data_IF_674835035953
#
_entry.id   IF_674835035953
#
_cell.length_a   1.000
_cell.length_b   1.000
_cell.length_c   1.000
_cell.angle_alpha   90.00
_cell.angle_beta   90.00
_cell.angle_gamma   90.00
#
_symmetry.space_group_name_H-M   'P 1'
#
loop_
_entity.id
_entity.type
_entity.pdbx_description
1 polymer ?
#
# COMPACT_ATOMS: atom_id res chain seq x y z
N UNK A 1 34.05 14.10 19.34
CA UNK A 1 33.32 13.09 19.74
C UNK A 1 32.04 12.62 18.40
N UNK A 2 31.69 13.50 17.44
CA UNK A 2 30.98 13.61 16.42
C UNK A 2 30.71 12.89 15.01
N UNK A 3 32.38 12.40 15.05
CA UNK A 3 32.54 12.14 13.82
C UNK A 3 32.67 10.29 13.84
N UNK A 4 31.87 9.37 14.56
CA UNK A 4 32.14 7.83 14.53
C UNK A 4 30.91 7.55 14.23
N UNK A 5 29.47 8.23 14.34
CA UNK A 5 28.34 7.50 14.28
C UNK A 5 27.80 7.49 12.28
N UNK A 6 28.36 8.34 11.95
CA UNK A 6 28.31 8.40 10.75
C UNK A 6 29.23 6.63 9.59
N UNK A 7 29.98 6.88 10.73
CA UNK A 7 30.71 5.75 9.48
C UNK A 7 30.41 4.00 9.41
N UNK A 8 28.86 4.18 11.02
CA UNK A 8 28.81 2.59 11.80
C UNK A 8 27.40 2.12 9.87
N UNK A 9 26.50 3.10 9.46
CA UNK A 9 25.68 2.72 8.65
C UNK A 9 26.00 2.27 7.27
N UNK A 10 27.68 2.77 6.97
CA UNK A 10 27.70 2.65 6.07
C UNK A 10 28.72 1.16 5.70
N UNK A 11 29.60 1.20 7.15
CA UNK A 11 30.09 -0.35 7.95
C UNK A 11 28.94 -1.39 7.51
N UNK A 12 28.37 -0.89 8.24
CA UNK A 12 27.32 -2.62 8.12
C UNK A 12 26.70 -3.31 6.62
N UNK A 13 26.61 -2.16 5.67
CA UNK A 13 26.10 -2.37 4.17
C UNK A 13 27.79 -3.38 3.54
N UNK A 14 28.78 -2.89 3.88
CA UNK A 14 30.21 -3.02 3.71
C UNK A 14 30.51 -4.11 4.26
N UNK A 15 30.17 -4.44 5.42
CA UNK A 15 30.70 -6.20 6.47
C UNK A 15 29.80 -7.38 5.94
N UNK A 16 28.57 -6.80 4.85
CA UNK A 16 27.87 -8.15 4.22
C UNK A 16 28.55 -8.62 3.25
N UNK A 17 29.67 -7.96 2.58
CA UNK A 17 30.33 -7.54 1.62
C UNK A 17 31.68 -9.19 1.54
N UNK A 18 32.22 -9.04 2.64
CA UNK A 18 33.05 -9.78 2.85
C UNK A 18 32.93 -11.66 3.03
N UNK A 19 31.84 -12.38 2.78
CA UNK A 19 31.89 -13.92 2.66
C UNK A 19 33.01 -14.52 1.67
N UNK A 20 33.72 -15.22 2.37
CA UNK A 20 34.78 -15.79 1.50
C UNK A 20 33.68 -16.83 0.46
N UNK A 21 35.02 -16.53 -0.78
CA UNK A 21 33.50 -17.73 -1.81
C UNK A 21 33.83 -19.21 -2.02
N UNK A 22 34.71 -19.35 -1.33
CA UNK A 22 34.53 -21.25 -0.67
C UNK A 22 33.34 -21.51 0.02
N UNK A 23 32.82 -21.00 1.24
CA UNK A 23 31.57 -20.83 1.83
C UNK A 23 30.47 -20.71 0.63
N UNK A 24 30.51 -20.27 -0.39
CA UNK A 24 29.18 -19.87 -0.59
C UNK A 24 29.56 -21.29 -2.18
N UNK A 25 30.35 -22.01 -2.61
CA UNK A 25 30.05 -23.35 -3.02
C UNK A 25 29.67 -24.34 -2.02
N UNK A 26 29.95 -24.61 -1.12
CA UNK A 26 29.18 -25.74 -0.04
C UNK A 26 28.01 -25.21 0.26
N UNK A 27 27.39 -24.30 0.39
CA UNK A 27 25.86 -24.02 0.97
C UNK A 27 24.94 -23.29 -0.25
N UNK A 28 25.73 -23.16 -1.48
CA UNK A 28 24.95 -23.84 -2.72
C UNK A 28 24.96 -24.88 -3.29
N UNK A 29 25.46 -26.03 -3.02
CA UNK A 29 25.95 -27.65 -3.00
C UNK A 29 24.49 -28.09 -2.25
N UNK A 30 24.31 -27.38 -0.94
CA UNK A 30 23.38 -28.20 0.21
C UNK A 30 22.13 -27.56 -0.38
N UNK A 31 22.18 -25.88 -0.66
CA UNK A 31 20.83 -25.17 -1.26
C UNK A 31 20.17 -26.35 -2.73
N UNK A 32 21.03 -26.66 -3.11
CA UNK A 32 20.60 -27.13 -4.56
C UNK A 32 20.22 -28.83 -4.28
N UNK A 33 20.50 -29.78 -3.29
CA UNK A 33 20.07 -30.76 -2.42
C UNK A 33 18.84 -30.46 -1.76
N UNK A 34 18.80 -29.54 -1.24
CA UNK A 34 17.62 -29.26 -0.20
C UNK A 34 16.31 -29.04 -1.44
N UNK A 35 16.92 -28.23 -1.82
CA UNK A 35 15.52 -27.60 -3.18
C UNK A 35 15.75 -28.77 -3.86
N UNK A 36 16.04 -29.98 -4.54
CA UNK A 36 16.03 -31.31 -4.94
C UNK A 36 15.05 -32.16 -4.10
N UNK A 37 15.45 -32.37 -2.83
CA UNK A 37 14.68 -32.74 -1.80
C UNK A 37 13.50 -32.39 -1.47
N UNK A 38 13.08 -31.24 -1.53
CA UNK A 38 11.54 -30.38 -2.00
C UNK A 38 11.05 -30.59 -2.76
N UNK A 39 11.41 -30.56 -3.79
CA UNK A 39 11.25 -31.02 -5.26
C UNK A 39 10.42 -31.99 -5.33
N UNK A 40 11.62 -33.19 -5.14
CA UNK A 40 11.14 -34.49 -4.98
C UNK A 40 9.63 -34.82 -4.25
N UNK A 41 9.80 -34.20 -2.66
CA UNK A 41 8.80 -33.90 -1.71
C UNK A 41 7.51 -33.80 -2.20
N UNK A 42 7.57 -32.87 -3.09
CA UNK A 42 6.70 -31.86 -4.14
C UNK A 42 5.47 -32.90 -4.94
N UNK A 43 7.12 -33.62 -5.90
CA UNK A 43 6.44 -34.61 -6.99
C UNK A 43 5.71 -35.65 -6.40
N UNK A 44 6.35 -36.29 -4.61
CA UNK A 44 5.72 -37.60 -3.91
C UNK A 44 3.96 -37.03 -3.72
N UNK A 45 3.46 -36.00 -3.12
CA UNK A 45 2.90 -35.57 -2.75
C UNK A 45 1.36 -35.20 -3.89
N UNK A 46 1.95 -35.75 -5.22
CA UNK A 46 0.45 -35.23 -5.99
C UNK A 46 -0.55 -36.44 -5.99
N UNK A 47 -1.41 -36.18 -4.56
CA UNK A 47 -2.52 -36.94 -4.45
C UNK A 47 -2.82 -35.61 -3.58
N UNK A 48 -2.48 -35.36 -2.93
CA UNK A 48 -2.97 -33.80 -1.95
C UNK A 48 -4.05 -33.51 -2.67
N UNK A 49 -5.11 -33.27 -2.41
CA UNK A 49 -6.31 -31.89 -3.07
C UNK A 49 -5.31 -30.82 -2.69
N UNK A 50 -5.68 -30.11 -3.99
CA UNK A 50 -5.13 -28.46 -3.44
C UNK A 50 -5.80 -27.39 -2.89
N UNK A 51 -4.98 -27.68 -1.80
CA UNK A 51 -5.70 -26.60 -0.28
C UNK A 51 -6.78 -25.52 -0.96
N UNK A 52 -7.34 -25.36 -0.58
CA UNK A 52 -8.60 -24.30 -0.73
C UNK A 52 -8.16 -22.65 -0.73
N UNK A 53 -7.00 -22.59 0.28
CA UNK A 53 -6.57 -21.41 0.65
C UNK A 53 -5.45 -21.29 0.19
N UNK A 54 -4.99 -20.43 -0.37
CA UNK A 54 -4.01 -19.47 -0.37
C UNK A 54 -3.35 -18.41 0.49
N UNK A 55 -2.19 -18.41 1.12
CA UNK A 55 -1.73 -17.57 2.29
C UNK A 55 -0.43 -16.39 2.01
N UNK A 56 -0.36 -15.66 1.55
CA UNK A 56 0.75 -14.91 1.36
C UNK A 56 1.05 -13.76 1.70
N UNK A 57 1.84 -13.23 2.90
CA UNK A 57 1.98 -12.26 3.88
C UNK A 57 3.76 -11.87 3.17
N UNK A 58 3.99 -10.39 3.38
CA UNK A 58 4.86 -9.38 2.99
C UNK A 58 4.71 -8.70 3.76
N UNK A 59 6.49 -8.56 4.54
CA UNK A 59 6.47 -7.24 5.29
C UNK A 59 7.46 -5.96 4.24
N UNK A 60 7.52 -5.63 4.88
CA UNK A 60 8.52 -4.39 3.74
C UNK A 60 8.92 -3.51 5.15
N UNK A 61 9.85 -2.88 4.69
CA UNK A 61 10.77 -1.50 5.64
C UNK A 61 11.50 -0.97 4.96
N UNK A 62 11.18 0.10 5.07
CA UNK A 62 12.05 1.60 3.96
C UNK A 62 12.82 2.15 4.87
N UNK A 63 13.64 2.78 4.36
CA UNK A 63 14.79 3.64 4.93
C UNK A 63 14.97 4.68 3.70
N UNK A 64 14.80 6.17 4.17
CA UNK A 64 15.04 7.42 3.21
C UNK A 64 15.65 8.18 4.18
N UNK A 65 16.84 8.95 3.28
CA UNK A 65 17.79 9.47 4.20
C UNK A 65 18.18 10.77 2.98
N UNK A 66 18.33 12.21 3.94
CA UNK A 66 19.06 12.87 3.07
C UNK A 66 19.79 13.49 3.79
N UNK A 67 21.11 14.40 3.65
CA UNK A 67 21.93 14.65 4.53
C UNK A 67 22.50 16.17 3.79
N UNK A 68 22.76 17.73 4.09
CA UNK A 68 23.52 18.51 4.15
C UNK A 68 23.99 18.83 4.95
N UNK A 69 25.57 19.35 4.64
CA UNK A 69 26.39 19.99 5.70
C UNK A 69 26.91 21.00 5.13
N UNK A 70 26.86 22.43 5.95
CA UNK A 70 27.49 23.24 4.45
C UNK A 70 27.55 23.54 3.16
N UNK A 71 26.37 22.70 2.86
CA UNK A 71 25.90 22.93 1.09
C UNK A 71 25.63 24.08 0.47
N UNK A 72 26.73 24.96 -0.28
CA UNK A 72 26.46 26.06 -0.75
C UNK A 72 25.20 26.17 -1.29
N UNK A 73 24.48 25.40 -2.09
CA UNK A 73 23.06 25.76 -2.93
C UNK A 73 21.97 25.57 -2.05
N UNK A 74 21.83 25.35 -0.63
CA UNK A 74 21.10 24.96 0.61
C UNK A 74 20.55 23.53 0.38
N UNK A 75 19.92 23.32 1.42
CA UNK A 75 19.13 21.65 1.52
C UNK A 75 18.73 21.47 3.01
N UNK A 76 17.61 20.58 3.16
CA UNK A 76 16.74 20.33 4.33
C UNK A 76 17.18 18.56 4.84
N UNK A 77 17.94 18.50 5.64
CA UNK A 77 18.08 16.63 6.15
C UNK A 77 17.27 16.24 6.36
N UNK A 78 16.77 14.70 5.85
CA UNK A 78 15.60 14.72 5.89
C UNK A 78 16.00 13.00 6.51
N UNK A 79 15.21 12.08 7.42
CA UNK A 79 15.25 10.87 7.80
C UNK A 79 14.06 10.41 8.19
N UNK A 80 13.72 9.25 7.26
CA UNK A 80 12.17 8.55 7.06
C UNK A 80 12.23 7.34 7.22
N UNK A 81 11.59 6.53 7.91
CA UNK A 81 11.30 5.05 8.06
C UNK A 81 9.90 5.42 8.01
N UNK A 82 9.44 3.88 7.16
CA UNK A 82 8.08 3.05 6.76
C UNK A 82 8.11 2.37 7.18
N UNK A 83 6.94 1.03 7.41
CA UNK A 83 6.55 0.19 7.04
C UNK A 83 5.40 -0.60 6.55
N UNK A 84 5.11 -1.25 5.80
CA UNK A 84 4.31 -2.03 5.15
C UNK A 84 4.07 -3.34 4.83
N UNK A 85 2.71 -4.12 5.63
CA UNK A 85 2.36 -5.12 5.72
C UNK A 85 1.50 -5.41 4.55
N UNK A 86 1.33 -6.04 3.61
CA UNK A 86 0.59 -6.90 3.06
C UNK A 86 0.25 -8.13 3.00
N UNK A 87 -0.92 -8.32 3.49
CA UNK A 87 -1.20 -10.30 3.63
C UNK A 87 -2.68 -10.21 2.96
N UNK A 88 -2.35 -11.32 1.92
CA UNK A 88 -3.83 -12.22 0.68
C UNK A 88 -4.01 -13.53 1.56
N UNK A 89 -5.13 -13.66 1.63
CA UNK A 89 -5.98 -14.73 1.72
C UNK A 89 -7.00 -15.03 1.03
N UNK A 90 -6.55 -15.59 0.36
CA UNK A 90 -8.13 -16.10 -0.77
C UNK A 90 -8.03 -18.04 -0.99
N UNK A 91 -9.53 -17.89 -0.91
CA UNK A 91 -9.85 -18.90 -1.28
C UNK A 91 -10.53 -19.51 -2.56
N UNK A 92 -10.44 -20.19 -3.05
CA UNK A 92 -10.70 -20.83 -4.30
C UNK A 92 -11.41 -22.12 -4.27
N UNK A 93 -11.96 -22.50 -4.02
CA UNK A 93 -12.58 -23.91 -4.40
C UNK A 93 -14.20 -24.14 -5.51
N UNK A 94 -14.42 -25.00 -6.31
CA UNK A 94 -14.79 -25.28 -7.44
C UNK A 94 -15.38 -23.73 -7.65
N UNK A 95 -16.85 -23.61 -7.63
CA UNK A 95 -17.37 -22.06 -8.29
C UNK A 95 -17.19 -20.94 -7.64
N UNK A 96 -16.55 -21.47 -6.44
CA UNK A 96 -16.47 -20.24 -4.94
C UNK A 96 -14.61 -19.66 -5.04
N UNK A 97 -14.96 -18.01 -5.25
CA UNK A 97 -13.68 -17.45 -4.43
C UNK A 97 -13.62 -16.56 -3.70
N UNK A 98 -13.03 -16.42 -2.95
CA UNK A 98 -13.20 -15.17 -1.90
C UNK A 98 -11.58 -14.74 -1.49
N UNK A 99 -10.84 -13.58 -2.01
CA UNK A 99 -10.04 -13.09 -2.28
C UNK A 99 -10.04 -11.89 -1.11
N UNK A 100 -9.11 -12.42 0.09
CA UNK A 100 -8.83 -11.06 0.85
C UNK A 100 -7.65 -10.29 0.39
N UNK A 101 -7.62 -9.07 1.16
CA UNK A 101 -6.08 -8.38 1.81
C UNK A 101 -6.19 -7.81 2.73
N UNK A 102 -5.42 -7.65 3.11
CA UNK A 102 -4.76 -6.77 3.88
C UNK A 102 -3.88 -5.59 3.96
N UNK A 103 -3.88 -4.33 3.50
CA UNK A 103 -2.79 -3.60 3.20
C UNK A 103 -2.74 -2.63 4.47
N UNK A 104 -1.48 -2.34 5.38
CA UNK A 104 -1.12 -1.85 7.17
C UNK A 104 0.28 -0.96 6.20
N UNK A 105 0.06 0.43 6.24
CA UNK A 105 1.28 1.16 5.68
C UNK A 105 1.49 2.17 7.41
N UNK A 106 2.98 2.26 8.12
CA UNK A 106 2.78 2.97 8.95
C UNK A 106 4.55 3.85 8.81
N UNK A 107 4.39 5.18 8.89
CA UNK A 107 5.75 5.77 8.94
C UNK A 107 5.90 7.43 8.76
N UNK A 108 7.20 7.55 9.85
CA UNK A 108 7.58 8.97 10.46
C UNK A 108 8.87 9.28 9.64
N UNK A 109 8.53 10.34 9.13
CA UNK A 109 9.78 11.47 9.07
C UNK A 109 10.14 12.59 10.04
N UNK A 110 11.63 12.64 10.07
CA UNK A 110 12.22 14.32 10.41
C UNK A 110 13.12 15.03 9.88
N UNK A 111 12.68 15.98 9.81
CA UNK A 111 13.58 16.84 8.67
C UNK A 111 14.52 17.88 9.83
N UNK A 112 15.50 18.66 9.14
CA UNK A 112 16.37 19.62 10.07
C UNK A 112 15.36 20.72 9.76
N UNK A 113 14.76 21.21 10.44
CA UNK A 113 13.56 22.27 10.39
C UNK A 113 14.45 23.75 11.13
N UNK A 114 15.72 23.84 11.42
CA UNK A 114 16.23 24.63 12.61
C UNK A 114 17.42 24.77 11.91
N UNK A 115 18.21 23.64 11.07
CA UNK A 115 19.22 23.84 11.13
C UNK A 115 20.73 23.41 11.75
N UNK A 116 19.94 22.68 12.87
CA UNK A 116 21.28 22.43 13.59
C UNK A 116 21.50 20.71 13.91
N UNK A 117 20.58 19.79 12.92
CA UNK A 117 20.81 18.91 12.46
C UNK A 117 19.87 17.68 12.52
N UNK A 118 19.55 16.72 12.09
CA UNK A 118 18.26 16.29 11.54
C UNK A 118 17.91 15.52 13.25
N UNK A 119 19.09 15.18 13.90
CA UNK A 119 18.44 14.52 15.75
C UNK A 119 18.44 15.75 16.69
N UNK A 120 18.36 17.17 16.47
CA UNK A 120 18.19 18.00 17.33
C UNK A 120 16.59 17.79 17.93
N UNK A 121 16.69 18.39 19.20
CA UNK A 121 15.49 18.13 19.68
C UNK A 121 14.53 18.97 19.54
N UNK A 122 14.89 20.17 18.87
CA UNK A 122 13.45 20.89 18.09
C UNK A 122 13.13 20.35 17.00
N UNK A 123 13.28 19.70 16.23
CA UNK A 123 12.96 18.93 15.37
C UNK A 123 11.84 18.11 15.50
N UNK A 124 10.61 17.95 15.50
CA UNK A 124 9.55 17.11 14.87
C UNK A 124 9.45 15.85 14.10
N UNK A 125 9.09 14.61 14.78
CA UNK A 125 8.68 13.48 13.41
C UNK A 125 7.22 13.69 12.86
N UNK A 126 7.19 13.89 12.12
CA UNK A 126 5.94 14.28 10.45
C UNK A 126 5.77 12.35 10.14
N UNK A 127 4.30 12.36 10.21
CA UNK A 127 3.71 11.17 9.89
C UNK A 127 4.25 11.35 8.32
N UNK A 128 4.73 10.66 7.07
CA UNK A 128 4.71 10.08 5.80
C UNK A 128 3.98 9.07 5.25
N UNK A 129 3.78 8.29 6.33
CA UNK A 129 2.65 7.03 5.71
C UNK A 129 1.92 6.65 6.62
N UNK A 130 0.37 6.67 6.16
CA UNK A 130 -1.02 5.59 7.58
C UNK A 130 -1.54 5.27 6.86
N UNK A 131 -1.71 4.51 6.56
CA UNK A 131 -2.50 3.58 5.69
C UNK A 131 -3.38 2.26 6.10
N UNK A 132 -4.62 2.49 5.84
CA UNK A 132 -5.53 0.78 6.78
C UNK A 132 -6.30 0.64 5.55
N UNK A 133 -6.23 -0.03 4.85
CA UNK A 133 -6.81 -1.19 4.03
C UNK A 133 -7.29 -2.64 3.87
N UNK A 134 -8.54 -3.01 3.70
CA UNK A 134 -9.00 -4.21 4.23
C UNK A 134 -10.30 -4.05 2.86
N UNK A 135 -9.88 -5.23 1.70
CA UNK A 135 -10.51 -5.88 1.08
C UNK A 135 -11.32 -7.02 1.06
N UNK A 136 -11.75 -7.19 0.54
CA UNK A 136 -12.49 -8.46 0.71
C UNK A 136 -13.77 -8.50 -0.36
N UNK A 137 -13.22 -9.82 -1.41
CA UNK A 137 -13.96 -10.13 -2.64
C UNK A 137 -15.04 -11.21 -2.70
N UNK A 138 -15.95 -11.97 -2.73
CA UNK A 138 -16.59 -12.53 -2.73
C UNK A 138 -16.93 -12.96 -4.07
N UNK A 139 -16.61 -14.01 -4.87
CA UNK A 139 -17.17 -14.42 -6.68
C UNK A 139 -17.30 -15.39 -6.26
N UNK A 140 -18.65 -15.76 -7.16
CA UNK A 140 -19.30 -16.94 -7.65
C UNK A 140 -19.20 -16.90 -8.88
N UNK A 141 -18.25 -18.35 -10.14
CA UNK A 141 -18.26 -18.38 -11.18
C UNK A 141 -19.86 -18.35 -11.89
N UNK A 142 -19.85 -17.57 -12.77
CA UNK A 142 -20.85 -16.81 -13.58
C UNK A 142 -20.75 -18.18 -14.82
N UNK A 143 -19.83 -17.13 -15.98
CA UNK A 143 -19.63 -17.94 -16.81
C UNK A 143 -17.90 -17.38 -17.44
N UNK A 144 -17.41 -18.24 -17.97
CA UNK A 144 -15.75 -17.98 -18.67
C UNK A 144 -15.17 -17.37 -17.72
N UNK A 145 -14.36 -16.53 -17.91
CA UNK A 145 -13.85 -15.39 -16.99
C UNK A 145 -14.73 -14.61 -16.23
N UNK A 146 -16.02 -14.66 -16.12
CA UNK A 146 -16.68 -13.85 -15.36
C UNK A 146 -17.36 -14.32 -13.99
N UNK A 147 -17.22 -13.65 -12.96
CA UNK A 147 -17.70 -14.04 -11.57
C UNK A 147 -19.12 -12.92 -11.28
N UNK A 148 -19.88 -13.53 -10.54
CA UNK A 148 -21.01 -12.56 -9.84
C UNK A 148 -20.10 -12.31 -8.61
N UNK A 149 -19.97 -10.84 -7.96
CA UNK A 149 -19.34 -10.47 -6.68
C UNK A 149 -19.56 -9.43 -6.13
N UNK A 150 -19.54 -9.88 -4.88
CA UNK A 150 -19.69 -8.60 -3.74
C UNK A 150 -18.31 -8.31 -3.48
N UNK A 151 -18.35 -7.02 -2.75
CA UNK A 151 -17.38 -6.31 -2.25
C UNK A 151 -17.43 -5.96 -1.28
N UNK A 152 -16.91 -6.02 0.04
CA UNK A 152 -16.70 -4.73 1.05
C UNK A 152 -14.93 -4.45 1.41
N UNK A 153 -15.08 -2.91 0.51
CA UNK A 153 -13.38 -2.38 0.93
C UNK A 153 -13.58 -1.59 1.86
N UNK A 154 -12.72 -1.34 3.01
CA UNK A 154 -12.59 -0.53 3.96
C UNK A 154 -11.41 0.31 4.27
N UNK A 155 -11.33 1.59 4.46
CA UNK A 155 -10.03 2.55 4.66
C UNK A 155 -9.83 2.99 5.32
N UNK A 156 -8.74 3.93 6.29
CA UNK A 156 -8.89 4.63 7.31
C UNK A 156 -6.98 4.64 7.18
N UNK A 157 -6.62 5.28 8.57
CA UNK A 157 -5.70 5.76 9.48
C UNK A 157 -5.58 5.44 10.39
N UNK A 158 -4.26 5.48 11.03
CA UNK A 158 -4.26 4.79 12.49
C UNK A 158 -4.28 6.04 13.02
N UNK A 159 -3.13 7.85 13.06
CA UNK A 159 -2.62 8.78 13.72
C UNK A 159 -2.91 9.86 13.00
N UNK A 160 -2.68 10.87 14.27
CA UNK A 160 -3.30 11.97 13.57
C UNK A 160 -1.95 12.83 12.50
N UNK A 161 -2.87 13.22 11.67
CA UNK A 161 -2.52 13.86 10.31
C UNK A 161 -2.76 15.46 10.22
N UNK A 162 -1.02 16.11 10.35
CA UNK A 162 -1.07 17.98 10.51
C UNK A 162 -0.59 18.47 8.91
N UNK A 163 -1.20 19.66 8.88
CA UNK A 163 -0.59 20.39 8.04
C UNK A 163 -0.29 21.52 8.63
N UNK A 164 1.21 21.68 8.17
CA UNK A 164 2.27 22.86 8.91
C UNK A 164 2.21 22.87 10.39
N UNK A 165 2.18 21.41 11.31
CA UNK A 165 2.31 20.67 12.30
C UNK A 165 1.52 21.68 13.23
N UNK A 166 0.11 21.97 12.59
CA UNK A 166 -0.43 22.89 13.30
C UNK A 166 -2.11 22.49 13.51
N UNK A 167 -2.25 22.57 11.72
CA UNK A 167 -3.60 22.10 11.65
C UNK A 167 -4.22 20.71 11.12
N UNK A 168 -4.73 20.38 12.11
CA UNK A 168 -5.05 18.84 11.85
C UNK A 168 -6.02 18.08 10.62
N UNK A 169 -5.39 17.62 10.01
CA UNK A 169 -6.17 17.33 8.75
C UNK A 169 -6.75 15.70 8.76
N UNK A 170 -6.38 14.91 9.50
CA UNK A 170 -7.12 13.27 9.88
C UNK A 170 -6.41 12.56 11.22
N UNK A 171 -7.11 11.67 11.94
CA UNK A 171 -6.76 10.90 13.18
C UNK A 171 -7.14 9.55 12.84
N UNK A 172 -7.15 8.98 14.01
CA UNK A 172 -7.63 7.80 13.90
C UNK A 172 -9.29 7.56 13.20
N UNK A 173 -9.37 6.36 12.38
CA UNK A 173 -10.56 6.58 11.63
C UNK A 173 -11.83 7.90 11.21
N UNK A 174 -10.82 8.83 10.99
CA UNK A 174 -11.10 10.20 10.84
C UNK A 174 -10.65 10.56 9.44
N UNK A 175 -10.95 10.78 8.08
CA UNK A 175 -11.98 10.08 7.76
C UNK A 175 -11.48 8.56 7.80
N UNK A 176 -12.95 7.67 8.10
CA UNK A 176 -12.79 6.21 7.44
C UNK A 176 -13.68 5.96 6.09
N UNK A 177 -13.43 5.35 5.13
CA UNK A 177 -14.80 4.99 4.24
C UNK A 177 -14.75 3.29 3.98
N UNK A 178 -15.84 3.13 3.71
CA UNK A 178 -16.16 1.79 3.92
C UNK A 178 -17.18 1.70 2.50
N UNK A 179 -16.79 1.08 1.66
CA UNK A 179 -17.34 0.66 0.18
C UNK A 179 -18.06 -0.74 0.20
N UNK A 180 -19.49 -0.95 -0.16
CA UNK A 180 -19.88 -1.94 0.06
C UNK A 180 -20.32 -2.23 -1.93
N UNK A 181 -20.11 -3.20 -2.48
CA UNK A 181 -20.83 -3.29 -3.34
C UNK A 181 -21.17 -4.68 -4.39
N UNK A 182 -22.30 -4.79 -5.35
CA UNK A 182 -22.25 -5.74 -6.08
C UNK A 182 -22.36 -5.79 -7.54
N UNK A 183 -21.80 -6.36 -8.07
CA UNK A 183 -21.26 -6.28 -10.07
C UNK A 183 -21.32 -7.70 -10.32
N UNK A 184 -19.79 -7.64 -11.37
CA UNK A 184 -19.17 -8.09 -11.84
C UNK A 184 -17.89 -8.14 -11.49
N UNK A 185 -17.49 -9.23 -11.69
CA UNK A 185 -16.05 -9.23 -11.50
C UNK A 185 -15.32 -10.48 -13.12
N UNK A 186 -14.32 -9.51 -14.00
CA UNK A 186 -13.79 -10.45 -14.98
C UNK A 186 -12.20 -10.16 -14.65
N UNK A 187 -11.88 -11.94 -15.06
CA UNK A 187 -10.77 -11.97 -13.88
C UNK A 187 -9.97 -13.15 -15.27
N UNK A 188 -9.79 -12.76 -16.77
CA UNK A 188 -9.18 -13.24 -17.44
C UNK A 188 -8.03 -14.37 -17.48
N UNK A 189 -7.25 -13.18 -16.47
CA UNK A 189 -5.84 -13.46 -15.83
C UNK A 189 -5.54 -13.95 -14.16
N UNK A 190 -4.72 -14.76 -13.82
CA UNK A 190 -4.23 -14.17 -12.25
C UNK A 190 -3.77 -12.64 -11.70
N UNK A 191 -3.30 -12.39 -12.56
CA UNK A 191 -2.47 -10.68 -12.50
C UNK A 191 -3.41 -9.98 -12.96
N UNK A 192 -4.92 -9.49 -13.49
CA UNK A 192 -5.24 -8.83 -13.91
C UNK A 192 -7.13 -9.37 -13.51
N UNK A 193 -7.82 -8.14 -12.83
CA UNK A 193 -9.14 -8.13 -12.29
C UNK A 193 -9.64 -6.58 -12.71
N UNK A 194 -11.01 -6.99 -13.38
CA UNK A 194 -12.09 -5.84 -13.60
C UNK A 194 -13.21 -5.98 -12.81
N UNK A 195 -13.39 -5.98 -11.59
CA UNK A 195 -14.80 -5.31 -10.84
C UNK A 195 -15.30 -4.10 -11.88
N UNK A 196 -16.88 -4.49 -11.94
CA UNK A 196 -17.97 -3.56 -12.46
C UNK A 196 -18.90 -3.56 -11.66
N UNK A 197 -19.19 -2.51 -10.98
CA UNK A 197 -20.49 -2.46 -9.90
C UNK A 197 -21.51 -1.48 -10.29
N UNK A 198 -22.57 -1.48 -10.69
CA UNK A 198 -23.42 -0.46 -11.05
C UNK A 198 -24.43 -0.52 -9.59
N UNK A 199 -24.23 -1.46 -8.51
CA UNK A 199 -24.64 -1.28 -7.25
C UNK A 199 -23.50 -0.73 -6.21
N UNK A 200 -23.39 0.83 -5.80
CA UNK A 200 -22.60 0.54 -4.41
C UNK A 200 -22.84 1.28 -3.87
N UNK A 201 -22.91 1.07 -2.47
CA UNK A 201 -22.73 2.13 -0.83
C UNK A 201 -21.69 2.38 -0.96
N UNK A 202 -20.89 3.82 -0.47
CA UNK A 202 -20.05 4.16 0.28
C UNK A 202 -20.38 5.10 1.40
N UNK A 203 -20.19 4.52 2.13
CA UNK A 203 -20.18 5.42 3.36
C UNK A 203 -18.72 6.02 4.50
N UNK A 204 -18.88 7.52 4.15
CA UNK A 204 -17.55 8.01 4.91
C UNK A 204 -18.17 8.35 6.38
N UNK A 205 -17.25 7.92 7.16
CA UNK A 205 -17.16 8.36 8.85
C UNK A 205 -15.94 9.26 9.48
N UNK A 206 -16.52 10.07 10.07
CA UNK A 206 -15.43 10.91 10.85
C UNK A 206 -15.95 10.76 12.00
N UNK A 207 -15.02 10.09 12.84
CA UNK A 207 -14.98 10.05 14.74
C UNK A 207 -14.87 11.35 15.41
N UNK A 208 -14.10 11.83 14.78
CA UNK A 208 -13.07 13.30 15.48
C UNK A 208 -14.06 14.61 15.07
N UNK A 209 -14.76 14.94 15.52
CA UNK A 209 -15.70 16.46 15.42
C UNK A 209 -14.92 17.70 14.89
N UNK A 210 -13.60 17.98 15.42
CA UNK A 210 -12.77 18.44 15.15
C UNK A 210 -12.28 18.77 13.89
N UNK A 211 -12.11 17.89 12.92
CA UNK A 211 -12.14 17.44 11.74
C UNK A 211 -13.54 18.30 11.02
N UNK A 212 -14.24 18.12 11.64
CA UNK A 212 -16.20 18.18 10.65
C UNK A 212 -15.95 19.88 10.93
N UNK A 213 -15.18 20.67 10.34
CA UNK A 213 -15.58 22.19 9.61
C UNK A 213 -15.84 22.41 8.49
N UNK A 214 -15.78 23.63 7.98
CA UNK A 214 -16.31 24.16 6.57
C UNK A 214 -15.09 23.79 6.08
N UNK A 215 -15.18 23.34 4.59
CA UNK A 215 -13.99 23.14 3.91
C UNK A 215 -13.28 21.77 4.20
N UNK A 216 -13.61 20.99 5.14
CA UNK A 216 -12.54 19.94 5.39
C UNK A 216 -13.56 18.70 5.68
N UNK A 217 -14.90 18.93 5.76
CA UNK A 217 -15.81 17.60 6.17
C UNK A 217 -15.72 16.42 5.11
N UNK A 218 -15.48 16.34 4.73
CA UNK A 218 -14.71 15.03 3.40
C UNK A 218 -16.89 13.93 3.32
N UNK A 219 -17.57 15.10 2.85
CA UNK A 219 -18.75 14.83 2.55
C UNK A 219 -19.76 15.41 3.45
N UNK A 220 -18.97 15.18 4.71
CA UNK A 220 -20.05 14.89 5.78
C UNK A 220 -20.69 16.87 6.46
N UNK A 221 -22.17 16.77 6.63
CA UNK A 221 -22.67 17.90 7.53
C UNK A 221 -21.90 18.19 8.46
N UNK A 222 -22.34 19.48 8.45
CA UNK A 222 -22.06 20.16 10.02
C UNK A 222 -22.98 19.39 10.95
N UNK A 223 -22.88 18.39 12.36
CA UNK A 223 -23.42 18.11 13.10
C UNK A 223 -23.59 16.19 12.89
N UNK A 224 -23.37 15.91 11.57
CA UNK A 224 -23.61 14.76 11.34
C UNK A 224 -21.70 13.92 11.09
N UNK A 225 -21.62 12.53 11.72
CA UNK A 225 -20.06 11.68 11.80
C UNK A 225 -20.43 10.89 10.37
N UNK A 226 -21.86 10.71 10.07
CA UNK A 226 -21.39 9.67 8.54
C UNK A 226 -22.04 10.58 7.44
N UNK A 227 -21.44 10.59 5.99
CA UNK A 227 -21.74 10.52 4.70
C UNK A 227 -21.99 9.46 3.75
N UNK A 228 -23.53 8.87 3.15
CA UNK A 228 -23.77 7.87 2.70
C UNK A 228 -23.94 8.69 1.05
N UNK A 229 -23.59 7.59 0.49
CA UNK A 229 -23.47 8.21 -1.23
C UNK A 229 -23.87 6.46 -1.87
N UNK A 230 -24.62 6.50 -3.01
CA UNK A 230 -24.60 5.52 -3.59
C UNK A 230 -24.54 5.66 -5.17
N UNK A 231 -23.19 4.79 -6.19
CA UNK A 231 -23.68 4.67 -7.46
C UNK A 231 -23.47 3.78 -7.83
N UNK A 232 -21.94 3.94 -8.44
CA UNK A 232 -21.28 3.10 -9.31
C UNK A 232 -20.09 3.24 -8.94
N UNK A 233 -19.19 1.53 -9.48
CA UNK A 233 -17.95 1.37 -8.41
C UNK A 233 -17.12 0.64 -9.79
N UNK A 234 -16.16 0.97 -10.26
CA UNK A 234 -15.15 0.19 -11.12
C UNK A 234 -13.64 -0.03 -10.31
N UNK A 235 -13.29 -1.09 -10.64
CA UNK A 235 -12.13 -1.02 -10.09
C UNK A 235 -10.74 -2.27 -10.88
N UNK A 236 -9.66 -1.68 -11.14
CA UNK A 236 -8.61 -2.55 -11.95
C UNK A 236 -7.75 -2.92 -11.22
N UNK A 237 -7.62 -3.86 -11.13
CA UNK A 237 -6.54 -4.85 -10.42
C UNK A 237 -5.28 -5.04 -10.93
N UNK A 238 -3.79 -5.21 -11.18
CA UNK A 238 -3.27 -5.46 -11.84
C UNK A 238 -1.87 -5.65 -11.17
N UNK A 239 -1.08 -7.32 -11.02
CA UNK A 239 -0.01 -7.27 -10.46
C UNK A 239 0.66 -8.50 -10.83
N UNK A 240 2.21 -8.11 -11.43
CA UNK A 240 2.81 -9.10 -12.08
C UNK A 240 4.57 -8.93 -12.57
N UNK A 241 5.07 -9.59 -11.95
CA UNK A 241 6.58 -9.21 -12.29
C UNK A 241 6.32 -9.19 -14.15
N UNK A 242 6.74 -7.75 -14.09
CA UNK A 242 6.54 -7.08 -15.66
C UNK A 242 7.99 -7.20 -16.22
N UNK A 243 8.98 -7.20 -15.67
CA UNK A 243 10.68 -7.84 -15.85
C UNK A 243 10.90 -8.44 -15.02
N UNK A 244 12.29 -9.29 -15.44
CA UNK A 244 13.09 -9.69 -14.70
C UNK A 244 13.60 -8.70 -13.35
N UNK A 245 12.61 -9.35 -12.22
CA UNK A 245 13.09 -8.57 -11.06
C UNK A 245 12.61 -7.19 -10.62
N UNK A 246 11.39 -6.75 -11.56
CA UNK A 246 10.79 -5.81 -11.69
C UNK A 246 9.06 -6.23 -11.20
N UNK A 247 8.68 -6.10 -9.92
CA UNK A 247 7.31 -6.30 -9.88
C UNK A 247 6.17 -5.06 -10.10
N UNK A 248 5.54 -5.03 -10.30
CA UNK A 248 3.97 -3.94 -10.79
C UNK A 248 3.11 -4.20 -10.27
N UNK A 249 2.52 -3.80 -8.77
CA UNK A 249 1.07 -3.33 -8.41
C UNK A 249 0.64 -2.59 -8.98
N UNK A 250 -0.67 -2.39 -10.01
CA UNK A 250 -1.25 -1.21 -9.90
C UNK A 250 -2.70 -1.67 -9.59
N UNK A 251 -3.52 -0.32 -9.02
CA UNK A 251 -5.03 -0.33 -8.85
C UNK A 251 -5.46 0.81 -9.75
N UNK A 252 -6.72 1.19 -10.17
CA UNK A 252 -7.46 1.99 -10.31
C UNK A 252 -8.36 2.06 -10.50
N UNK A 253 -9.55 2.95 -9.48
CA UNK A 253 -10.82 2.96 -8.87
C UNK A 253 -11.33 4.10 -9.50
N UNK A 254 -13.07 3.78 -9.89
CA UNK A 254 -13.39 5.05 -10.24
C UNK A 254 -14.86 4.97 -9.37
N UNK A 255 -15.15 6.10 -8.69
CA UNK A 255 -16.61 5.85 -8.03
C UNK A 255 -17.55 7.02 -8.38
N UNK A 256 -18.67 6.39 -9.20
CA UNK A 256 -19.42 7.75 -9.35
C UNK A 256 -21.16 7.88 -8.72
N UNK A 257 -21.23 8.88 -8.27
CA UNK A 257 -22.30 9.05 -7.31
C UNK A 257 -22.98 9.60 -7.93
N UNK A 258 -24.53 8.45 -7.69
CA UNK A 258 -25.61 8.89 -8.74
C UNK A 258 -26.48 9.97 -7.72
N UNK A 259 -26.27 10.28 -6.79
CA UNK A 259 -27.13 10.98 -5.52
C UNK A 259 -26.70 12.74 -6.33
N UNK A 260 -25.65 13.18 -7.29
CA UNK A 260 -24.99 14.13 -7.74
C UNK A 260 -26.02 14.80 -8.95
N UNK A 261 -26.41 15.82 -9.00
CA UNK A 261 -26.77 16.18 -10.41
C UNK A 261 -26.14 16.99 -11.29
N UNK A 262 -24.72 16.54 -10.95
CA UNK A 262 -24.08 17.27 -12.27
C UNK A 262 -23.37 16.28 -13.04
N UNK A 263 -22.33 16.87 -14.10
CA UNK A 263 -21.94 15.76 -15.28
C UNK A 263 -21.34 14.86 -14.61
N UNK A 264 -21.08 13.12 -15.56
CA UNK A 264 -20.61 12.03 -15.01
C UNK A 264 -19.57 12.09 -14.52
N UNK A 265 -18.46 13.01 -15.71
CA UNK A 265 -16.61 13.26 -15.22
C UNK A 265 -16.62 14.03 -13.58
N UNK A 266 -17.86 14.97 -13.30
CA UNK A 266 -17.47 15.78 -11.81
C UNK A 266 -17.89 15.21 -11.00
N UNK A 267 -18.53 13.97 -11.52
CA UNK A 267 -19.05 13.48 -9.62
C UNK A 267 -18.54 12.22 -9.91
N UNK A 268 -17.89 11.62 -10.46
CA UNK A 268 -16.67 10.65 -10.04
C UNK A 268 -15.46 10.73 -9.67
N UNK A 269 -14.77 10.23 -8.51
CA UNK A 269 -13.65 10.30 -8.28
C UNK A 269 -12.61 8.88 -8.90
N UNK A 270 -11.33 9.48 -8.44
CA UNK A 270 -10.58 8.93 -8.75
C UNK A 270 -9.60 7.94 -8.08
N UNK A 271 -9.34 6.89 -7.84
CA UNK A 271 -8.12 6.90 -7.18
C UNK A 271 -7.07 5.47 -8.12
N UNK A 272 -5.75 6.43 -8.14
CA UNK A 272 -5.07 5.72 -8.51
C UNK A 272 -3.42 5.33 -7.78
N UNK A 273 -3.35 3.92 -7.71
CA UNK A 273 -1.98 3.70 -7.09
C UNK A 273 -1.12 2.89 -7.58
N UNK A 274 0.08 3.27 -7.94
CA UNK A 274 0.88 2.06 -8.42
C UNK A 274 2.55 1.79 -7.48
N UNK A 275 2.38 0.67 -7.45
CA UNK A 275 3.94 -0.06 -6.81
C UNK A 275 5.09 -0.44 -7.31
N UNK A 276 5.59 -0.27 -7.58
CA UNK A 276 6.73 -0.83 -8.32
C UNK A 276 8.24 -1.32 -7.50
N UNK A 277 8.65 -2.42 -7.47
CA UNK A 277 9.08 -2.94 -6.23
C UNK A 277 10.71 -3.60 -7.39
N UNK A 278 11.63 -3.17 -7.71
CA UNK A 278 12.63 -3.51 -8.09
C UNK A 278 13.56 -4.19 -7.29
N UNK A 279 13.97 -5.61 -7.16
CA UNK A 279 14.79 -6.21 -6.34
C UNK A 279 15.91 -6.54 -7.10
N UNK A 280 17.04 -5.73 -6.06
CA UNK A 280 18.11 -5.55 -6.16
C UNK A 280 18.96 -6.60 -6.06
N UNK A 281 19.12 -7.51 -4.85
CA UNK A 281 19.58 -8.89 -4.42
C UNK A 281 18.63 -9.57 -3.41
N UNK A 282 18.63 -10.73 -2.80
CA UNK A 282 17.73 -11.56 -1.79
C UNK A 282 17.11 -10.57 -0.61
N UNK A 283 18.31 -9.18 -0.13
CA UNK A 283 17.94 -8.33 1.04
C UNK A 283 17.18 -7.01 0.74
N UNK A 284 17.87 -6.53 -0.44
CA UNK A 284 17.15 -5.51 -0.69
C UNK A 284 16.70 -4.77 -2.35
N UNK A 285 15.66 -4.38 -2.09
CA UNK A 285 14.88 -3.99 -3.10
C UNK A 285 14.99 -2.16 -3.38
N UNK A 286 15.04 -1.49 -4.37
CA UNK A 286 14.37 -0.49 -4.86
C UNK A 286 12.75 -0.35 -4.95
N UNK A 287 12.20 0.80 -4.23
CA UNK A 287 10.83 1.08 -4.42
C UNK A 287 10.46 1.91 -5.08
N UNK A 288 9.00 2.31 -5.92
CA UNK A 288 7.99 3.16 -6.17
C UNK A 288 7.33 3.46 -5.94
N UNK A 289 6.49 4.53 -5.42
CA UNK A 289 5.29 4.28 -5.30
C UNK A 289 4.64 5.61 -5.70
N UNK A 290 3.35 5.51 -6.41
CA UNK A 290 2.83 6.65 -6.81
C UNK A 290 0.95 6.55 -6.69
N UNK A 291 0.72 7.52 -5.71
CA UNK A 291 -0.54 7.51 -5.41
C UNK A 291 -1.54 8.84 -6.47
N UNK A 292 -2.29 8.82 -7.02
CA UNK A 292 -3.34 10.07 -7.28
C UNK A 292 -4.80 9.57 -7.50
N UNK A 293 -5.15 11.04 -6.33
CA UNK A 293 -6.36 11.22 -6.02
C UNK A 293 -6.99 12.05 -6.47
N UNK A 294 -8.16 11.96 -7.02
CA UNK A 294 -9.56 13.00 -6.83
C UNK A 294 -10.64 12.87 -6.30
N UNK A 295 -10.86 13.43 -5.49
CA UNK A 295 -12.39 13.11 -4.73
C UNK A 295 -12.92 14.59 -4.35
N UNK A 296 -14.46 14.96 -4.82
CA UNK A 296 -14.67 15.78 -4.69
C UNK A 296 -15.74 16.18 -3.76
N UNK A 297 -16.06 15.13 -2.49
CA UNK A 297 -16.19 15.44 -1.50
C UNK A 297 -15.42 16.20 -0.30
N UNK A 298 -13.66 16.31 -0.72
CA UNK A 298 -12.90 16.84 0.41
C UNK A 298 -12.12 17.50 -0.59
N UNK A 299 -11.94 17.70 -1.96
CA UNK A 299 -11.18 18.60 -2.47
C UNK A 299 -10.98 18.32 -4.04
N UNK A 300 -11.80 19.57 -4.81
CA UNK A 300 -11.99 19.47 -6.15
C UNK A 300 -10.61 19.73 -7.23
N UNK A 301 -9.42 19.47 -6.29
CA UNK A 301 -8.28 19.37 -6.88
C UNK A 301 -7.45 18.52 -6.82
N UNK A 302 -6.47 17.53 -7.66
CA UNK A 302 -5.75 16.61 -7.83
C UNK A 302 -5.32 16.50 -6.95
N UNK A 303 -4.83 15.09 -6.04
CA UNK A 303 -3.97 15.13 -5.14
C UNK A 303 -2.70 13.85 -5.77
N UNK A 304 -1.78 14.42 -5.34
CA UNK A 304 -0.16 13.36 -5.68
C UNK A 304 0.68 12.97 -4.50
N UNK A 305 0.93 11.95 -4.19
CA UNK A 305 1.54 10.91 -3.65
C UNK A 305 2.95 10.30 -4.09
N UNK A 306 3.65 10.90 -4.28
CA UNK A 306 4.98 10.00 -4.71
C UNK A 306 6.08 9.57 -3.41
N UNK A 307 6.39 8.51 -3.68
CA UNK A 307 7.71 8.13 -3.25
C UNK A 307 8.28 7.27 -3.81
N UNK A 308 10.12 7.71 -3.31
CA UNK A 308 11.14 6.91 -3.99
C UNK A 308 12.37 6.23 -2.88
N UNK A 309 12.11 4.98 -2.47
CA UNK A 309 13.94 4.73 -1.73
C UNK A 309 14.27 3.10 -1.92
N UNK A 310 14.61 3.02 -0.61
CA UNK A 310 15.05 1.78 -0.28
C UNK A 310 14.38 0.91 0.48
N UNK A 311 14.38 -0.57 0.14
CA UNK A 311 13.77 -1.24 0.82
C UNK A 311 14.31 -2.94 1.38
N UNK A 312 13.94 -3.06 2.40
CA UNK A 312 13.88 -4.39 2.97
C UNK A 312 12.87 -5.52 2.77
N UNK A 313 12.57 -6.78 2.15
CA UNK A 313 10.91 -7.49 1.79
C UNK A 313 11.76 -8.89 2.67
N UNK A 314 10.54 -9.05 3.63
CA UNK A 314 10.42 -10.17 4.19
C UNK A 314 9.11 -10.48 4.21
N UNK A 315 9.53 -11.78 3.50
CA UNK A 315 8.36 -12.85 3.00
C UNK A 315 7.78 -14.58 3.60
N UNK A 316 6.62 -14.37 4.06
CA UNK A 316 6.53 -15.45 5.15
C UNK A 316 4.68 -16.09 4.87
#
# INVERSE_FOLDING_TARGET
MKKIILFLGFTLCASILSFSQDDIKKDAVTAANDAASKAAKIISDTTAKPKAWTIKNNLTLNAEQSMFENWEQGGVGSLAFSAFFKGFYNYSKDKVKWDNSAELGYGKMRQDDNGKGIFDSGNKFRKNEDKIELNSIFGYKAFKDWNYSALVNFRSQFDDGFKNDTVLMSSFLSPAYLITSIGLEYKPRPYLSVLISPITGRTSFVLNDDLIVPGNAFGIKEGENLHFAFGSYVKIFFEKEVFKNVHLLSKLEFFSDYQKESVFYRNTDVNFETFITMKVNKYLSAFFNLQIVYNNDFNSNWQFKQRFGLSVPLNF
#
